data_IF_552890455570
#
_entry.id   IF_552890455570
#
_cell.length_a   1.000
_cell.length_b   1.000
_cell.length_c   1.000
_cell.angle_alpha   90.00
_cell.angle_beta   90.00
_cell.angle_gamma   90.00
#
_symmetry.space_group_name_H-M   'P 1'
#
loop_
_entity.id
_entity.type
_entity.pdbx_description
1 polymer ?
#
# COMPACT_ATOMS: atom_id res chain seq x y z
N UNK A 1 -37.51 -16.41 -24.06
CA UNK A 1 -36.56 -16.11 -24.61
C UNK A 1 -35.59 -14.31 -24.33
N UNK A 2 -37.16 -13.64 -24.52
CA UNK A 2 -36.81 -12.05 -24.16
C UNK A 2 -36.42 -11.41 -22.96
N UNK A 3 -36.57 -12.60 -22.10
CA UNK A 3 -35.91 -12.14 -20.70
C UNK A 3 -34.76 -12.21 -19.82
N UNK A 4 -33.97 -12.58 -21.47
CA UNK A 4 -31.98 -13.38 -20.81
C UNK A 4 -31.45 -11.61 -21.39
N UNK A 5 -31.81 -11.14 -22.31
CA UNK A 5 -31.36 -10.18 -23.30
C UNK A 5 -31.16 -9.12 -22.78
N UNK A 6 -31.74 -8.32 -21.69
CA UNK A 6 -31.60 -7.75 -20.82
C UNK A 6 -30.22 -8.02 -19.94
N UNK A 7 -29.75 -9.38 -19.30
CA UNK A 7 -28.97 -9.66 -18.61
C UNK A 7 -27.58 -9.36 -19.65
N UNK A 8 -27.66 -9.86 -20.75
CA UNK A 8 -26.17 -9.43 -21.16
C UNK A 8 -25.69 -8.32 -21.80
N UNK A 9 -26.35 -6.88 -21.91
CA UNK A 9 -26.50 -6.25 -22.34
C UNK A 9 -26.06 -5.46 -20.98
N UNK A 10 -25.97 -5.59 -19.72
CA UNK A 10 -25.70 -4.79 -18.47
C UNK A 10 -24.35 -6.24 -17.73
N UNK A 11 -23.91 -6.98 -18.08
CA UNK A 11 -22.55 -7.32 -18.12
C UNK A 11 -21.91 -7.15 -19.01
N UNK A 12 -22.00 -6.52 -19.99
CA UNK A 12 -20.85 -6.04 -21.65
C UNK A 12 -20.63 -4.36 -21.48
N UNK A 13 -21.50 -3.58 -20.87
CA UNK A 13 -21.70 -2.41 -19.97
C UNK A 13 -20.24 -2.33 -19.09
N UNK A 14 -20.55 -3.23 -18.27
CA UNK A 14 -19.18 -3.07 -16.93
C UNK A 14 -17.67 -3.01 -17.02
N UNK A 15 -18.09 -4.06 -18.43
CA UNK A 15 -16.38 -4.58 -18.76
C UNK A 15 -16.00 -3.27 -20.09
N UNK A 16 -16.89 -2.51 -20.26
CA UNK A 16 -16.05 -0.84 -21.27
C UNK A 16 -15.68 -0.09 -20.34
N UNK A 17 -15.79 0.29 -19.25
CA UNK A 17 -15.41 1.31 -18.47
C UNK A 17 -13.97 0.60 -17.88
N UNK A 18 -13.55 -0.14 -17.47
CA UNK A 18 -12.15 -0.99 -16.88
C UNK A 18 -11.33 -0.24 -17.89
N UNK A 19 -11.00 0.52 -18.39
CA UNK A 19 -9.79 1.27 -18.99
C UNK A 19 -9.19 1.95 -18.10
N UNK A 20 -8.02 1.89 -17.41
CA UNK A 20 -7.44 1.96 -16.48
C UNK A 20 -6.82 3.83 -15.94
N UNK A 21 -6.95 4.30 -15.39
CA UNK A 21 -6.06 5.54 -14.87
C UNK A 21 -4.98 5.42 -15.14
N UNK A 22 -4.10 5.52 -16.21
CA UNK A 22 -3.27 6.26 -16.49
C UNK A 22 -2.68 7.18 -15.43
N UNK A 23 -2.14 6.44 -14.30
CA UNK A 23 -1.50 7.85 -13.25
C UNK A 23 -0.42 7.98 -14.11
N UNK A 24 0.13 9.29 -14.42
CA UNK A 24 0.65 10.01 -14.62
C UNK A 24 2.07 9.41 -13.55
N UNK A 25 2.74 8.47 -13.35
CA UNK A 25 3.87 8.43 -12.98
C UNK A 25 4.90 9.30 -13.04
N UNK A 26 5.16 10.34 -12.38
CA UNK A 26 5.94 11.20 -12.85
C UNK A 26 7.54 10.71 -12.72
N UNK A 27 8.09 11.26 -14.15
CA UNK A 27 9.43 10.64 -14.18
C UNK A 27 10.58 11.09 -13.16
N UNK A 28 10.78 10.53 -12.31
CA UNK A 28 11.93 10.49 -11.76
C UNK A 28 13.28 10.40 -11.97
N UNK A 29 14.69 11.07 -11.84
CA UNK A 29 15.60 10.93 -12.58
C UNK A 29 16.97 10.83 -11.60
N UNK A 30 17.63 10.26 -11.50
CA UNK A 30 19.33 10.77 -10.36
C UNK A 30 19.32 12.13 -10.14
N UNK A 31 19.00 12.95 -11.31
CA UNK A 31 19.36 14.53 -10.62
C UNK A 31 18.03 15.03 -10.17
N UNK A 32 16.67 14.56 -9.32
CA UNK A 32 15.69 14.69 -8.66
C UNK A 32 16.06 14.74 -7.36
N UNK A 33 17.27 13.91 -6.88
CA UNK A 33 17.31 13.62 -5.54
C UNK A 33 18.67 14.25 -4.92
N UNK A 34 18.96 14.97 -4.03
CA UNK A 34 20.20 15.26 -3.56
C UNK A 34 21.14 14.48 -3.05
N UNK A 35 20.44 13.54 -2.21
CA UNK A 35 21.88 12.46 -1.91
C UNK A 35 21.16 10.86 -2.34
N UNK A 36 22.51 10.06 -2.30
CA UNK A 36 22.12 8.67 -2.80
C UNK A 36 21.14 8.07 -1.79
N UNK A 37 21.14 7.90 -0.75
CA UNK A 37 20.07 7.59 0.26
C UNK A 37 18.87 7.97 -0.24
N UNK A 38 18.32 9.03 -0.63
CA UNK A 38 17.34 9.21 -0.71
C UNK A 38 16.69 8.54 -2.36
N UNK A 39 17.54 8.61 -3.32
CA UNK A 39 17.53 7.86 -4.60
C UNK A 39 17.28 6.52 -4.35
N UNK A 40 18.28 5.73 -3.16
CA UNK A 40 18.11 4.45 -3.07
C UNK A 40 16.44 3.98 -2.33
N UNK A 41 16.34 5.04 -1.23
CA UNK A 41 15.27 4.67 -0.94
C UNK A 41 14.01 5.12 -1.60
N UNK A 42 13.93 5.92 -2.49
CA UNK A 42 13.02 6.03 -3.71
C UNK A 42 12.65 4.36 -4.55
N UNK A 43 13.87 4.04 -4.54
CA UNK A 43 14.24 3.01 -6.02
C UNK A 43 13.52 1.94 -5.21
N UNK A 44 13.75 1.18 -3.57
CA UNK A 44 13.35 -0.01 -3.30
C UNK A 44 11.85 0.62 -3.02
N UNK A 45 11.11 1.48 -2.59
CA UNK A 45 9.65 1.76 -2.40
C UNK A 45 9.44 1.49 -3.85
N UNK A 46 9.87 1.90 -4.61
CA UNK A 46 9.26 1.44 -6.36
C UNK A 46 9.16 0.15 -6.75
N UNK A 47 10.05 -0.90 -5.97
CA UNK A 47 9.77 -2.40 -6.69
C UNK A 47 11.65 -2.56 -6.88
N UNK A 48 12.25 -1.72 -6.69
CA UNK A 48 13.69 -1.87 -6.52
C UNK A 48 14.23 -2.60 -7.55
N UNK A 49 15.18 -3.42 -7.63
CA UNK A 49 15.93 -3.73 -8.67
C UNK A 49 15.29 -4.92 -9.20
N UNK A 50 13.88 -5.67 -8.93
CA UNK A 50 13.06 -6.32 -9.40
C UNK A 50 11.93 -5.39 -10.50
N UNK A 51 11.68 -4.62 -10.27
CA UNK A 51 10.79 -4.01 -10.90
C UNK A 51 11.41 -2.41 -11.14
N UNK A 52 12.24 -1.40 -11.87
CA UNK A 52 13.11 -0.01 -12.29
C UNK A 52 11.62 0.58 -12.79
N UNK A 53 10.85 1.35 -12.77
CA UNK A 53 10.34 1.59 -13.64
C UNK A 53 11.04 3.08 -13.67
N UNK A 54 11.67 3.44 -12.80
CA UNK A 54 12.34 4.57 -13.30
C UNK A 54 13.83 4.81 -13.47
N UNK A 55 14.08 3.43 -13.78
CA UNK A 55 15.46 3.05 -14.71
C UNK A 55 16.82 4.24 -13.66
N UNK A 56 16.45 3.77 -12.49
CA UNK A 56 17.25 4.54 -11.30
C UNK A 56 18.65 3.88 -11.50
N UNK A 57 18.57 2.59 -11.45
CA UNK A 57 19.54 1.71 -11.25
C UNK A 57 19.85 0.63 -12.94
N UNK A 58 20.62 1.25 -13.75
CA UNK A 58 21.28 1.62 -14.94
C UNK A 58 21.70 -0.15 -15.20
N UNK A 59 22.62 -0.48 -14.34
CA UNK A 59 23.49 -1.89 -14.35
C UNK A 59 22.73 -2.77 -13.84
N UNK A 60 21.62 -2.65 -13.07
CA UNK A 60 20.84 -3.56 -12.38
C UNK A 60 21.35 -4.06 -11.25
N UNK A 61 22.59 -3.61 -10.54
CA UNK A 61 23.23 -4.52 -9.61
C UNK A 61 22.58 -4.41 -7.76
N UNK A 62 21.28 -3.23 -7.91
CA UNK A 62 20.91 -3.08 -6.91
C UNK A 62 20.92 -1.90 -6.03
N UNK A 63 21.55 -0.99 -6.99
CA UNK A 63 22.08 0.07 -6.20
C UNK A 63 22.01 1.54 -6.89
N UNK A 64 20.83 1.99 -6.59
CA UNK A 64 20.70 3.29 -7.48
C UNK A 64 20.91 4.44 -7.45
N UNK A 65 21.31 5.38 -8.79
CA UNK A 65 22.19 6.52 -8.88
C UNK A 65 23.66 6.46 -7.88
N UNK A 66 24.45 5.57 -8.01
CA UNK A 66 25.60 5.68 -7.46
C UNK A 66 26.48 7.35 -7.25
N UNK A 67 26.18 7.50 -8.60
CA UNK A 67 27.13 9.23 -8.59
C UNK A 67 26.69 10.02 -7.67
N UNK A 68 25.70 10.25 -7.13
CA UNK A 68 25.36 11.30 -6.17
C UNK A 68 25.77 11.19 -4.92
N UNK A 69 25.81 11.92 -4.02
CA UNK A 69 26.68 12.32 -2.84
C UNK A 69 25.93 11.45 -1.72
N UNK A 70 26.98 10.72 -0.89
CA UNK A 70 26.49 9.73 -0.06
C UNK A 70 26.78 8.34 -0.41
N UNK A 71 27.06 8.24 -1.57
CA UNK A 71 27.49 6.87 -1.92
C UNK A 71 28.35 5.79 -1.03
N UNK A 72 27.53 4.72 -0.85
CA UNK A 72 28.39 4.00 0.46
C UNK A 72 28.66 2.52 -0.72
N UNK A 73 29.65 2.53 -0.81
CA UNK A 73 29.81 0.93 -1.59
C UNK A 73 29.88 -0.05 -0.95
N UNK A 74 30.00 -0.07 0.56
CA UNK A 74 29.37 -1.45 0.84
C UNK A 74 27.84 -1.44 1.61
N UNK A 75 27.04 -0.67 0.91
CA UNK A 75 25.75 -0.75 1.09
C UNK A 75 25.37 -2.29 0.51
N UNK A 76 24.85 -2.87 1.77
CA UNK A 76 23.91 -4.00 1.05
C UNK A 76 22.15 -3.67 1.01
N UNK A 77 21.63 -3.70 0.15
CA UNK A 77 19.75 -3.75 0.15
C UNK A 77 19.26 -4.60 0.69
N UNK A 78 18.58 -4.99 1.43
CA UNK A 78 18.10 -5.59 2.95
C UNK A 78 18.52 -5.76 4.29
N UNK A 79 19.70 -5.22 4.37
CA UNK A 79 20.57 -5.00 6.07
C UNK A 79 18.92 -3.99 6.07
N UNK A 80 17.97 -3.83 7.13
CA UNK A 80 17.28 -3.01 7.50
C UNK A 80 18.31 -2.09 8.27
N UNK A 81 18.85 -0.53 7.82
CA UNK A 81 19.73 0.48 8.71
C UNK A 81 18.44 1.53 8.84
N UNK A 82 18.19 1.22 10.21
CA UNK A 82 17.38 2.66 10.37
C UNK A 82 18.27 3.43 10.59
N UNK A 83 18.75 4.27 9.75
CA UNK A 83 19.35 5.76 9.61
C UNK A 83 18.14 6.33 9.19
N UNK A 84 17.90 6.74 10.66
CA UNK A 84 17.50 8.15 10.56
C UNK A 84 19.01 9.14 10.95
N UNK A 85 18.84 10.03 9.68
CA UNK A 85 18.56 11.66 11.16
C UNK A 85 19.42 12.78 9.62
N UNK A 86 18.58 13.37 9.44
CA UNK A 86 18.76 14.72 9.50
C UNK A 86 17.87 15.81 10.25
N UNK A 87 18.47 16.79 11.36
CA UNK A 87 17.86 16.66 12.19
C UNK A 87 17.02 18.17 11.91
N UNK A 88 15.79 18.60 12.65
CA UNK A 88 14.89 19.59 12.94
C UNK A 88 14.46 19.13 14.11
N UNK A 89 14.39 19.75 15.22
CA UNK A 89 14.80 19.79 16.58
C UNK A 89 12.84 20.34 16.86
N UNK A 90 12.41 19.56 17.81
CA UNK A 90 11.52 19.79 18.88
C UNK A 90 11.35 18.51 19.68
N UNK A 91 11.89 19.20 20.97
CA UNK A 91 11.66 18.29 22.53
C UNK A 91 9.83 17.75 22.21
N UNK A 92 10.08 16.87 22.96
CA UNK A 92 9.10 16.25 24.20
C UNK A 92 8.56 15.33 24.02
N UNK A 93 9.09 14.10 24.55
CA UNK A 93 8.79 13.78 25.95
C UNK A 93 8.19 12.21 26.07
N UNK A 94 8.90 11.05 26.08
CA UNK A 94 8.74 9.30 26.17
C UNK A 94 6.64 9.35 26.82
N UNK A 95 6.17 9.31 26.45
CA UNK A 95 4.39 8.66 26.60
C UNK A 95 4.46 7.01 26.51
N UNK A 96 4.72 6.30 27.31
CA UNK A 96 3.82 4.98 27.01
C UNK A 96 2.47 5.25 26.51
N UNK A 97 2.35 3.73 25.57
CA UNK A 97 1.70 3.60 25.09
C UNK A 97 1.59 2.54 24.94
N UNK A 98 -0.10 2.09 25.37
CA UNK A 98 -0.58 1.08 26.10
C UNK A 98 -0.62 -0.36 25.32
N UNK A 99 -0.80 -1.84 25.08
CA UNK A 99 -0.95 -2.38 24.29
C UNK A 99 -2.69 -2.51 23.59
N UNK A 100 -3.01 -1.50 22.96
CA UNK A 100 -4.38 -1.85 22.41
C UNK A 100 -3.60 -2.14 20.62
N UNK A 101 -3.51 -3.45 20.40
CA UNK A 101 -2.99 -3.90 18.82
C UNK A 101 -4.79 -3.98 18.22
N UNK A 102 -4.91 -3.31 17.75
CA UNK A 102 -5.57 -2.91 16.41
C UNK A 102 -5.22 -4.44 15.53
N UNK A 103 -5.20 -5.50 15.71
CA UNK A 103 -5.49 -6.61 15.27
C UNK A 103 -6.52 -6.96 14.04
N UNK A 104 -6.74 -6.93 12.96
CA UNK A 104 -7.64 -6.94 11.73
C UNK A 104 -8.39 -8.31 11.53
N UNK A 105 -8.23 -9.05 12.79
CA UNK A 105 -8.94 -10.55 13.31
C UNK A 105 -9.95 -9.96 14.04
N UNK A 106 -9.68 -9.43 15.18
CA UNK A 106 -10.41 -8.51 16.23
C UNK A 106 -11.84 -7.86 15.38
N UNK A 107 -11.67 -7.14 14.82
CA UNK A 107 -13.23 -6.34 13.84
C UNK A 107 -13.58 -7.80 12.98
N UNK A 108 -12.37 -8.31 12.60
CA UNK A 108 -13.79 -9.37 11.34
C UNK A 108 -14.29 -10.52 12.79
N UNK A 109 -14.09 -11.25 13.54
CA UNK A 109 -14.60 -11.70 14.56
C UNK A 109 -15.79 -10.82 15.22
N UNK A 110 -15.47 -9.63 15.90
CA UNK A 110 -16.79 -8.72 16.57
C UNK A 110 -18.02 -9.01 14.90
N UNK A 111 -17.60 -7.93 14.00
CA UNK A 111 -18.76 -7.67 12.94
C UNK A 111 -19.74 -8.92 12.94
N UNK A 112 -18.78 -10.13 12.39
CA UNK A 112 -19.65 -11.51 11.99
C UNK A 112 -20.92 -11.92 12.87
N UNK A 113 -20.68 -11.94 14.24
CA UNK A 113 -21.71 -11.77 15.84
C UNK A 113 -22.58 -10.99 15.41
N UNK A 114 -22.28 -9.85 15.63
CA UNK A 114 -23.25 -8.51 15.03
C UNK A 114 -24.46 -8.86 14.49
N UNK A 115 -23.79 -9.20 12.74
CA UNK A 115 -24.87 -9.33 11.97
C UNK A 115 -25.84 -10.94 12.37
N UNK A 116 -24.96 -12.07 12.99
CA UNK A 116 -26.08 -13.02 12.82
C UNK A 116 -26.67 -12.64 13.98
N UNK A 117 -26.38 -12.10 14.63
CA UNK A 117 -27.20 -11.70 15.93
C UNK A 117 -28.36 -10.77 15.62
N UNK A 118 -28.31 -9.88 14.78
CA UNK A 118 -29.56 -9.01 14.55
C UNK A 118 -30.78 -9.62 13.50
N UNK A 119 -30.06 -10.81 12.40
CA UNK A 119 -30.58 -11.64 12.06
C UNK A 119 -31.34 -12.53 12.95
N UNK A 120 -30.98 -13.24 13.71
CA UNK A 120 -31.37 -14.32 14.48
C UNK A 120 -32.80 -13.71 15.59
N UNK A 121 -32.50 -12.30 15.85
CA UNK A 121 -33.19 -11.81 16.82
C UNK A 121 -34.72 -11.19 15.74
N UNK A 122 -34.37 -10.32 14.60
CA UNK A 122 -35.73 -10.58 13.91
C UNK A 122 -36.20 -11.27 13.06
N UNK A 123 -35.55 -12.83 13.00
CA UNK A 123 -36.19 -13.93 12.76
C UNK A 123 -37.14 -14.29 14.11
N UNK A 124 -36.66 -14.45 15.10
CA UNK A 124 -37.28 -14.86 16.45
C UNK A 124 -38.53 -13.88 16.44
N UNK A 125 -38.57 -12.72 16.80
CA UNK A 125 -39.85 -11.66 16.58
C UNK A 125 -40.54 -12.06 15.64
N UNK A 126 -40.27 -12.35 14.24
CA UNK A 126 -41.32 -12.52 13.18
C UNK A 126 -42.26 -13.86 13.83
N UNK A 127 -41.35 -15.02 14.58
CA UNK A 127 -42.00 -16.06 14.54
C UNK A 127 -42.89 -15.77 15.61
N UNK A 128 -42.97 -14.64 16.47
CA UNK A 128 -43.37 -14.79 18.18
C UNK A 128 -44.96 -13.76 17.38
N UNK A 129 -45.10 -13.48 16.39
CA UNK A 129 -46.44 -12.94 15.44
C UNK A 129 -46.94 -13.46 14.91
N UNK A 130 -46.83 -14.80 14.78
CA UNK A 130 -47.62 -15.71 14.13
C UNK A 130 -48.39 -16.82 15.19
#
# INVERSE_FOLDING_TARGET
MKKFIGFVAALTFFFLIGNGSALAATDKNCSDFSTWKEAQDFFEENGGPGEDPYNLDRDKDGLACETLSGFDPNYNPGSGDDSQKGEGENKEEGGEMPETAMSLNGFLLGGIFFLAGAALFVFNRRFSRE
#
